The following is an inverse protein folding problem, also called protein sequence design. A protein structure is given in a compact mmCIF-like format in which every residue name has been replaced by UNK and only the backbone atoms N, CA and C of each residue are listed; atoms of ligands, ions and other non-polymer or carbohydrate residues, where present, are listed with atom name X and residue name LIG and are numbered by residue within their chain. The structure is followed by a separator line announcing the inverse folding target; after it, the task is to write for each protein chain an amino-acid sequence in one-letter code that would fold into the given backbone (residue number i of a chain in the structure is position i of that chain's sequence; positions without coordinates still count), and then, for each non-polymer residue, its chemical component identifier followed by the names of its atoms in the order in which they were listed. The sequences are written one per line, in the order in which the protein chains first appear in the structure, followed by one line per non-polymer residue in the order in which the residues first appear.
data_IF_040386388430
#
_entry.id   IF_040386388430
#
_cell.length_a   1.000
_cell.length_b   1.000
_cell.length_c   1.000
_cell.angle_alpha   90.00
_cell.angle_beta   90.00
_cell.angle_gamma   90.00
#
_symmetry.space_group_name_H-M   'P 1'
#
loop_
_entity.id
_entity.type
_entity.pdbx_description
1 polymer ?
#
# COMPACT_ATOMS: atom_id res chain seq x y z
N UNK A 1 -23.10 8.64 16.30
CA UNK A 1 -23.58 8.01 17.56
C UNK A 1 -24.53 7.54 18.01
N UNK A 2 -24.55 6.40 18.14
CA UNK A 2 -25.43 5.78 19.11
C UNK A 2 -24.95 4.49 20.29
N UNK A 3 -25.36 4.66 21.45
CA UNK A 3 -24.55 3.67 22.37
C UNK A 3 -25.96 2.81 23.07
N UNK A 4 -25.46 1.38 23.28
CA UNK A 4 -26.42 0.40 23.96
C UNK A 4 -25.72 -0.73 24.13
N UNK A 5 -24.77 -0.59 25.21
CA UNK A 5 -24.72 -1.39 26.52
C UNK A 5 -26.26 -2.37 26.40
N UNK A 6 -25.22 -3.88 26.62
CA UNK A 6 -25.39 -5.23 27.04
C UNK A 6 -25.98 -5.20 28.53
N UNK A 7 -26.49 -6.01 29.38
CA UNK A 7 -26.21 -7.36 30.06
C UNK A 7 -26.97 -8.73 29.95
N UNK A 8 -26.95 -9.69 29.79
CA UNK A 8 -27.31 -10.95 29.92
C UNK A 8 -27.07 -11.75 30.44
N UNK A 9 -25.76 -12.35 31.76
CA UNK A 9 -24.95 -13.00 32.09
C UNK A 9 -24.90 -13.63 33.19
N UNK A 10 -26.33 -13.58 34.05
CA UNK A 10 -26.40 -13.64 35.34
C UNK A 10 -26.60 -15.25 35.73
N UNK A 11 -27.29 -16.04 34.69
CA UNK A 11 -27.64 -17.68 35.08
C UNK A 11 -26.24 -18.88 34.88
N UNK A 12 -25.60 -18.63 33.88
CA UNK A 12 -24.48 -19.75 33.99
C UNK A 12 -23.50 -19.45 35.36
N UNK A 13 -23.62 -19.21 36.28
CA UNK A 13 -22.41 -19.39 37.20
C UNK A 13 -22.82 -20.15 38.35
N UNK A 14 -24.26 -20.44 38.76
CA UNK A 14 -25.21 -21.49 39.31
C UNK A 14 -24.69 -22.61 39.45
N UNK A 15 -24.59 -23.09 37.99
CA UNK A 15 -24.47 -24.89 37.49
C UNK A 15 -22.87 -25.33 37.76
N UNK A 16 -22.28 -24.49 37.28
CA UNK A 16 -20.63 -24.44 37.46
C UNK A 16 -20.03 -24.94 39.18
N UNK A 17 -20.93 -24.74 40.05
CA UNK A 17 -20.24 -25.42 41.45
C UNK A 17 -19.91 -26.50 41.29
N UNK A 18 -21.73 -27.63 41.42
CA UNK A 18 -21.99 -28.82 41.50
C UNK A 18 -20.78 -29.86 40.94
N UNK A 19 -20.13 -29.52 39.55
CA UNK A 19 -18.86 -30.36 38.94
C UNK A 19 -18.00 -30.52 39.61
N UNK A 20 -17.51 -29.62 40.92
CA UNK A 20 -16.12 -29.72 40.97
C UNK A 20 -15.69 -30.73 41.89
N UNK A 21 -16.47 -31.99 42.42
CA UNK A 21 -16.47 -33.02 42.41
C UNK A 21 -16.47 -34.10 42.41
N UNK A 22 -15.37 -34.55 41.15
CA UNK A 22 -15.00 -35.70 40.89
C UNK A 22 -13.51 -36.01 41.56
N UNK A 23 -13.10 -37.00 42.07
CA UNK A 23 -11.96 -37.61 42.47
C UNK A 23 -10.56 -37.47 40.99
N UNK A 24 -9.61 -36.41 41.25
CA UNK A 24 -8.76 -36.37 40.18
C UNK A 24 -7.87 -37.77 40.18
N UNK A 25 -7.84 -38.88 39.32
CA UNK A 25 -7.18 -39.90 39.54
C UNK A 25 -5.79 -39.38 38.91
N UNK A 26 -4.91 -39.35 39.45
CA UNK A 26 -3.51 -38.85 39.50
C UNK A 26 -3.00 -40.38 38.53
N UNK A 27 -3.14 -40.40 37.09
CA UNK A 27 -2.19 -41.53 36.04
C UNK A 27 -0.81 -40.16 36.02
N UNK A 28 0.29 -40.52 36.76
CA UNK A 28 1.10 -40.09 36.41
C UNK A 28 2.43 -40.99 35.46
N UNK A 29 1.91 -41.04 34.70
CA UNK A 29 2.81 -42.04 33.57
C UNK A 29 2.92 -41.20 32.22
N UNK A 30 3.93 -40.27 32.07
CA UNK A 30 4.91 -39.36 31.05
C UNK A 30 4.77 -38.03 31.73
N UNK A 31 5.90 -37.96 31.99
CA UNK A 31 6.64 -36.35 32.56
C UNK A 31 7.96 -35.85 31.71
N UNK A 32 8.06 -36.85 30.46
CA UNK A 32 8.81 -36.40 28.65
C UNK A 32 8.42 -35.85 27.97
N UNK A 33 7.10 -35.64 27.91
CA UNK A 33 6.34 -35.22 26.96
C UNK A 33 5.77 -33.15 26.82
N UNK A 34 5.51 -33.43 28.02
CA UNK A 34 4.78 -31.98 28.32
C UNK A 34 5.24 -30.47 28.29
N UNK A 35 6.60 -30.27 28.92
CA UNK A 35 6.90 -29.43 28.89
C UNK A 35 7.61 -28.39 26.71
N UNK A 36 7.24 -29.76 26.35
CA UNK A 36 7.88 -29.43 24.88
C UNK A 36 6.31 -28.53 24.03
N UNK A 37 5.31 -29.34 24.42
CA UNK A 37 3.91 -28.84 24.07
C UNK A 37 3.47 -27.50 24.30
N UNK A 38 4.19 -27.26 25.33
CA UNK A 38 2.91 -25.69 25.91
C UNK A 38 4.49 -24.52 25.13
N UNK A 39 5.96 -25.08 25.01
CA UNK A 39 6.52 -23.75 24.58
C UNK A 39 6.12 -24.10 22.24
N UNK A 40 5.57 -25.11 22.24
CA UNK A 40 5.06 -25.63 20.51
C UNK A 40 3.67 -24.65 20.59
N UNK A 41 3.30 -24.57 21.42
CA UNK A 41 2.05 -23.68 21.40
C UNK A 41 2.19 -22.34 21.52
N UNK A 42 2.67 -21.68 22.32
CA UNK A 42 3.42 -20.28 22.56
C UNK A 42 4.05 -19.76 21.41
N UNK A 43 4.79 -20.64 20.71
CA UNK A 43 5.58 -20.70 19.21
C UNK A 43 4.36 -20.51 17.82
N UNK A 44 3.37 -21.26 17.88
CA UNK A 44 2.52 -21.45 17.50
C UNK A 44 1.53 -19.43 17.41
N UNK A 45 1.35 -19.38 18.68
CA UNK A 45 0.30 -18.06 18.88
C UNK A 45 0.98 -17.31 18.28
N UNK A 46 2.23 -17.05 18.24
CA UNK A 46 3.32 -16.11 18.15
C UNK A 46 3.10 -15.33 16.50
N UNK A 47 3.28 -16.68 16.16
CA UNK A 47 3.33 -16.89 14.52
C UNK A 47 2.16 -16.46 13.89
N UNK A 48 0.93 -16.99 14.89
CA UNK A 48 -0.56 -16.55 14.64
C UNK A 48 -0.67 -15.43 14.71
N UNK A 49 0.11 -13.94 15.41
CA UNK A 49 0.01 -12.31 16.03
C UNK A 49 0.67 -11.92 14.72
N UNK A 50 2.28 -12.78 14.69
CA UNK A 50 2.83 -11.96 13.70
C UNK A 50 2.15 -11.93 12.27
N UNK A 51 1.30 -13.06 11.71
CA UNK A 51 0.81 -13.32 10.55
C UNK A 51 -0.66 -11.98 10.10
N UNK A 52 -1.06 -11.80 11.44
CA UNK A 52 -2.43 -10.78 11.94
C UNK A 52 -1.71 -9.03 11.64
N UNK A 53 -0.55 -8.64 12.43
CA UNK A 53 -0.14 -7.49 12.53
C UNK A 53 0.63 -7.55 10.87
N UNK A 54 1.05 -8.24 9.92
CA UNK A 54 1.32 -8.55 8.29
C UNK A 54 0.26 -8.12 7.81
N UNK A 55 -1.03 -9.17 8.00
CA UNK A 55 -2.20 -8.44 7.43
C UNK A 55 -2.87 -7.74 7.62
N UNK A 56 -2.80 -6.83 8.75
CA UNK A 56 -3.44 -5.65 8.81
C UNK A 56 -2.41 -4.58 8.64
N UNK A 57 -1.07 -4.74 8.12
CA UNK A 57 -0.26 -3.63 7.67
C UNK A 57 -0.47 -3.70 6.23
N UNK A 58 -0.51 -4.72 5.51
CA UNK A 58 -1.11 -4.95 4.16
C UNK A 58 -2.14 -4.10 4.15
N UNK A 59 -3.08 -4.03 4.85
CA UNK A 59 -4.31 -3.64 4.37
C UNK A 59 -4.46 -2.22 4.56
N UNK A 60 -3.86 -1.41 5.44
CA UNK A 60 -3.50 -0.02 5.69
C UNK A 60 -2.85 0.36 4.76
N UNK A 61 -1.55 -0.50 4.08
CA UNK A 61 -0.95 0.30 3.00
C UNK A 61 -1.91 -0.21 1.88
N UNK A 62 -2.61 -0.79 1.78
CA UNK A 62 -3.26 -1.29 0.72
C UNK A 62 -4.47 0.11 0.51
N UNK A 63 -5.79 0.17 1.27
CA UNK A 63 -6.45 1.18 1.77
C UNK A 63 -5.56 3.01 1.61
N UNK A 64 -4.34 3.20 2.30
CA UNK A 64 -3.85 4.41 2.33
C UNK A 64 -3.31 4.42 0.36
N UNK A 65 -2.67 3.65 -0.19
CA UNK A 65 -2.67 3.47 -1.29
C UNK A 65 -3.98 3.72 -2.79
N UNK A 66 -4.86 3.09 -2.16
CA UNK A 66 -5.79 2.94 -3.21
C UNK A 66 -5.82 4.58 -3.04
N UNK A 67 -6.39 5.12 -1.73
CA UNK A 67 -7.15 6.84 -1.32
C UNK A 67 -6.00 7.74 -2.23
N UNK A 68 -4.76 7.68 -2.44
CA UNK A 68 -3.57 8.18 -2.74
C UNK A 68 -3.30 8.10 -4.31
N UNK A 69 -3.63 6.70 -4.95
CA UNK A 69 -4.18 6.59 -6.10
C UNK A 69 -5.00 7.12 -6.78
N UNK A 70 -6.31 6.93 -6.08
CA UNK A 70 -7.32 7.68 -7.08
C UNK A 70 -7.36 8.88 -7.25
N UNK A 71 -6.95 9.90 -5.54
CA UNK A 71 -7.04 11.20 -5.66
C UNK A 71 -6.01 11.80 -7.00
N UNK A 72 -4.69 10.75 -6.72
CA UNK A 72 -3.65 11.22 -7.77
C UNK A 72 -4.02 10.94 -9.28
N UNK A 73 -4.95 10.28 -9.43
CA UNK A 73 -5.30 9.64 -10.70
C UNK A 73 -6.57 10.58 -11.27
N UNK A 74 -7.68 10.85 -10.36
CA UNK A 74 -8.21 11.79 -10.88
C UNK A 74 -7.68 13.34 -11.49
N UNK A 75 -7.07 14.05 -10.13
CA UNK A 75 -5.93 14.95 -10.49
C UNK A 75 -5.54 14.95 -11.90
N UNK A 76 -4.43 14.35 -12.02
CA UNK A 76 -3.88 13.67 -13.54
C UNK A 76 -4.65 14.00 -14.35
N UNK A 77 -5.79 12.90 -14.22
CA UNK A 77 -7.09 12.88 -15.61
C UNK A 77 -7.69 13.77 -15.31
N UNK A 78 -8.50 14.42 -14.39
CA UNK A 78 -8.86 15.63 -14.94
C UNK A 78 -8.42 17.13 -15.34
N UNK A 79 -6.90 17.19 -14.63
CA UNK A 79 -6.18 18.14 -15.27
C UNK A 79 -5.75 17.79 -16.54
N UNK A 80 -5.32 16.85 -17.41
CA UNK A 80 -5.51 16.50 -18.69
C UNK A 80 -6.34 16.68 -19.62
N UNK A 81 -7.38 16.04 -19.13
CA UNK A 81 -8.80 16.28 -19.86
C UNK A 81 -9.11 17.98 -19.72
N UNK A 82 -9.21 18.83 -18.82
CA UNK A 82 -8.90 20.15 -18.77
C UNK A 82 -8.09 21.24 -19.66
N UNK A 83 -6.89 20.46 -19.51
CA UNK A 83 -5.50 20.99 -20.62
C UNK A 83 -6.13 20.63 -22.22
N UNK A 84 -6.42 19.73 -22.56
CA UNK A 84 -7.12 19.18 -23.14
C UNK A 84 -8.57 19.63 -23.97
N UNK A 85 -9.27 19.68 -23.81
CA UNK A 85 -10.42 20.87 -23.22
C UNK A 85 -10.45 22.15 -24.09
N UNK A 86 -9.43 22.90 -23.05
CA UNK A 86 -9.37 24.30 -23.15
C UNK A 86 -8.18 24.54 -24.19
N UNK A 87 -7.24 23.31 -24.23
CA UNK A 87 -6.48 23.51 -25.73
C UNK A 87 -6.83 23.43 -27.14
N UNK A 88 -8.18 22.58 -26.65
CA UNK A 88 -9.15 22.66 -28.45
C UNK A 88 -10.19 23.89 -28.39
N UNK A 89 -10.79 24.30 -27.25
CA UNK A 89 -11.69 25.10 -27.07
C UNK A 89 -11.71 26.85 -27.66
N UNK A 90 -9.98 26.97 -27.14
CA UNK A 90 -9.65 28.43 -27.02
C UNK A 90 -9.64 28.54 -28.19
N UNK A 91 -9.35 27.89 -29.20
CA UNK A 91 -8.25 28.01 -30.70
C UNK A 91 -9.66 28.09 -31.51
N UNK A 92 -10.67 27.09 -31.07
CA UNK A 92 -12.08 27.28 -31.85
C UNK A 92 -12.56 28.84 -32.10
N UNK A 93 -12.56 29.18 -30.22
CA UNK A 93 -13.00 30.82 -30.62
C UNK A 93 -12.34 32.02 -30.89
N UNK A 94 -11.03 31.84 -30.82
CA UNK A 94 -10.40 32.47 -31.68
C UNK A 94 -10.45 32.38 -33.39
N UNK A 95 -10.70 31.52 -33.89
CA UNK A 95 -10.66 31.26 -35.10
C UNK A 95 -12.30 31.88 -35.81
N UNK A 96 -13.00 31.84 -35.05
CA UNK A 96 -14.34 32.49 -35.02
C UNK A 96 -14.43 33.90 -35.29
N UNK A 97 -13.90 34.11 -34.07
CA UNK A 97 -13.80 36.08 -34.18
C UNK A 97 -12.11 36.72 -34.88
N UNK A 98 -11.48 35.85 -35.39
CA UNK A 98 -10.71 36.02 -36.48
C UNK A 98 -10.92 36.65 -37.84
N UNK A 99 -10.96 37.06 -38.52
CA UNK A 99 -11.34 37.12 -40.21
C UNK A 99 -9.96 36.47 -40.95
N UNK A 100 -8.55 36.42 -39.86
CA UNK A 100 -7.74 35.72 -40.69
C UNK A 100 -7.35 34.36 -39.92
N UNK A 101 -7.89 33.64 -40.93
CA UNK A 101 -8.52 32.17 -40.15
C UNK A 101 -6.72 31.06 -39.97
N UNK A 102 -5.99 31.40 -41.05
CA UNK A 102 -4.85 30.52 -41.39
C UNK A 102 -3.51 30.83 -40.30
N UNK A 103 -3.54 32.49 -39.82
CA UNK A 103 -2.40 32.69 -38.97
C UNK A 103 -2.55 32.66 -37.49
N UNK A 104 -4.20 32.13 -37.37
CA UNK A 104 -4.65 31.53 -36.00
C UNK A 104 -4.18 30.45 -35.69
N UNK A 105 -4.21 30.10 -37.01
CA UNK A 105 -4.37 28.30 -36.73
C UNK A 105 -2.37 27.91 -36.68
N UNK A 106 -1.99 28.73 -37.55
CA UNK A 106 -0.55 29.11 -37.33
C UNK A 106 0.28 29.48 -35.55
N UNK A 107 -0.60 30.18 -35.34
CA UNK A 107 0.35 30.88 -33.53
C UNK A 107 -0.34 29.41 -33.10
N UNK A 108 -1.44 28.94 -33.06
CA UNK A 108 -1.95 27.77 -32.19
C UNK A 108 -0.89 26.90 -32.09
N UNK A 109 -1.00 26.12 -33.50
CA UNK A 109 0.09 25.21 -34.01
C UNK A 109 1.49 25.17 -33.35
N UNK A 110 2.04 26.66 -33.22
CA UNK A 110 3.10 27.10 -32.67
C UNK A 110 3.11 26.61 -30.94
N UNK A 111 1.95 27.40 -30.30
CA UNK A 111 1.66 26.58 -28.84
C UNK A 111 2.31 25.56 -28.43
N UNK A 112 1.13 24.84 -29.33
CA UNK A 112 1.07 23.31 -28.88
C UNK A 112 2.51 22.29 -29.07
N UNK A 113 3.57 23.22 -30.25
CA UNK A 113 4.65 22.20 -30.29
C UNK A 113 5.36 23.26 -28.88
N UNK A 114 5.07 24.34 -28.78
CA UNK A 114 5.89 24.90 -27.61
C UNK A 114 5.43 24.08 -26.47
N UNK A 115 4.55 23.88 -25.49
CA UNK A 115 4.07 23.10 -24.66
C UNK A 115 4.21 21.57 -24.47
N UNK A 116 4.11 21.01 -25.67
CA UNK A 116 4.77 19.71 -25.69
C UNK A 116 6.12 19.28 -25.70
N UNK A 117 6.94 20.59 -26.07
CA UNK A 117 8.23 20.56 -26.30
C UNK A 117 8.76 21.14 -24.23
N UNK A 118 8.07 21.47 -23.56
CA UNK A 118 8.10 22.14 -22.18
C UNK A 118 7.79 20.31 -21.65
N UNK A 119 6.61 20.19 -21.57
CA UNK A 119 6.14 18.93 -21.11
C UNK A 119 7.33 17.52 -21.49
N UNK A 120 7.62 17.23 -22.68
CA UNK A 120 8.84 16.62 -22.97
C UNK A 120 10.20 16.97 -21.90
N UNK A 121 10.27 18.04 -22.23
CA UNK A 121 11.52 18.29 -20.84
C UNK A 121 11.40 17.93 -19.29
N UNK A 122 10.09 18.46 -18.98
CA UNK A 122 10.16 17.98 -17.78
C UNK A 122 9.78 17.26 -17.13
N UNK A 123 8.92 15.49 -18.46
CA UNK A 123 8.97 14.45 -18.41
C UNK A 123 10.31 14.32 -18.32
N UNK A 124 11.54 14.38 -19.17
CA UNK A 124 12.55 13.96 -19.35
C UNK A 124 13.03 14.26 -17.99
N UNK A 125 13.44 15.20 -17.66
CA UNK A 125 14.02 15.98 -16.11
C UNK A 125 13.20 14.72 -15.09
N UNK A 126 12.28 14.28 -14.57
CA UNK A 126 11.41 13.59 -13.88
C UNK A 126 11.83 12.35 -13.86
N UNK A 127 11.80 11.59 -14.93
CA UNK A 127 12.40 10.68 -15.30
C UNK A 127 14.19 10.42 -14.60
N UNK A 128 15.04 11.43 -15.23
CA UNK A 128 16.32 11.24 -14.63
C UNK A 128 16.30 11.62 -13.03
N UNK A 129 15.36 12.39 -12.65
CA UNK A 129 15.79 12.58 -11.37
C UNK A 129 14.80 11.44 -10.65
N UNK A 130 14.04 10.57 -11.10
CA UNK A 130 13.70 9.48 -9.96
C UNK A 130 14.38 8.06 -10.51
N UNK A 131 15.48 8.23 -10.92
CA UNK A 131 16.38 7.46 -11.22
C UNK A 131 17.53 7.81 -9.88
N UNK A 132 17.12 7.45 -8.59
CA UNK A 132 18.19 7.97 -7.46
C UNK A 132 19.31 6.92 -7.25
N UNK A 133 20.49 7.89 -8.11
CA UNK A 133 21.99 7.00 -8.54
C UNK A 133 22.34 6.36 -7.17
N UNK A 134 22.24 7.65 -6.12
CA UNK A 134 22.28 6.86 -4.94
C UNK A 134 21.63 5.60 -4.54
N UNK A 135 20.57 5.52 -4.68
CA UNK A 135 19.83 4.51 -3.98
C UNK A 135 20.38 3.02 -4.71
N UNK A 136 20.21 3.24 -6.02
CA UNK A 136 20.98 2.02 -7.13
C UNK A 136 22.05 1.44 -6.44
N UNK A 137 23.31 2.48 -6.06
CA UNK A 137 24.59 2.39 -5.74
C UNK A 137 24.47 1.53 -4.44
N UNK A 138 23.50 1.89 -3.30
CA UNK A 138 23.48 1.09 -2.07
C UNK A 138 22.51 -0.31 -2.24
N UNK A 139 21.40 -0.57 -3.54
CA UNK A 139 20.71 -1.54 -3.75
C UNK A 139 22.07 -3.12 -4.30
N UNK A 140 22.96 -2.09 -5.07
CA UNK A 140 24.14 -3.14 -5.76
C UNK A 140 24.96 -3.57 -4.55
N UNK A 141 25.22 -2.70 -3.32
CA UNK A 141 25.92 -2.98 -2.34
C UNK A 141 25.48 -3.93 -1.80
N UNK A 142 24.42 -3.65 -1.44
CA UNK A 142 23.25 -5.35 -0.47
C UNK A 142 23.24 -6.27 -1.37
N UNK A 143 23.42 -6.13 -2.80
CA UNK A 143 23.09 -7.36 -3.38
C UNK A 143 24.92 -8.15 -3.11
N UNK A 144 25.85 -7.43 -3.19
CA UNK A 144 27.04 -8.23 -3.24
C UNK A 144 26.99 -8.49 -1.54
N UNK A 145 26.88 -8.31 -0.42
CA UNK A 145 27.08 -8.49 0.56
C UNK A 145 25.84 -9.57 1.13
N UNK A 146 24.69 -9.45 0.27
CA UNK A 146 23.95 -10.91 0.22
C UNK A 146 24.51 -12.17 -0.22
N UNK A 147 25.06 -11.58 -1.58
CA UNK A 147 25.59 -12.99 -2.42
C UNK A 147 26.79 -13.60 -1.30
N UNK A 148 27.56 -12.55 -1.06
CA UNK A 148 28.91 -13.05 0.13
C UNK A 148 28.52 -14.33 0.84
N UNK A 149 27.12 -13.38 1.29
CA UNK A 149 26.53 -14.08 3.17
C UNK A 149 26.37 -15.67 2.66
N UNK A 150 25.40 -16.26 1.23
CA UNK A 150 25.01 -17.07 0.72
C UNK A 150 26.45 -17.64 0.94
N UNK A 151 27.27 -17.37 -0.35
CA UNK A 151 28.42 -18.26 -0.36
C UNK A 151 29.45 -18.73 0.45
N UNK A 152 29.48 -17.73 1.79
CA UNK A 152 30.08 -17.72 3.07
C UNK A 152 29.41 -18.99 3.62
N UNK A 153 28.01 -19.02 3.68
CA UNK A 153 27.55 -20.20 4.50
C UNK A 153 27.64 -21.67 4.22
N UNK A 154 28.13 -22.12 2.66
CA UNK A 154 27.63 -23.09 1.77
C UNK A 154 29.18 -24.28 1.94
N UNK A 155 30.49 -23.86 3.32
CA UNK A 155 31.48 -24.35 3.49
C UNK A 155 31.52 -24.95 4.70
#
# INVERSE_FOLDING_TARGET
MCCVRMPHTRRVHLAREALVRAPVEETQTSNGHKSGDLMSDVIHDARRLVNLEIALAKQELKELGMAYAITVGLAVGGGLLLLLGLLVAVPTFVVELVPWRWQAALVWAGAYILIGLALLMVARSRFQLRLPKRTLDTLKENKEWALRRVKSSGK
#
